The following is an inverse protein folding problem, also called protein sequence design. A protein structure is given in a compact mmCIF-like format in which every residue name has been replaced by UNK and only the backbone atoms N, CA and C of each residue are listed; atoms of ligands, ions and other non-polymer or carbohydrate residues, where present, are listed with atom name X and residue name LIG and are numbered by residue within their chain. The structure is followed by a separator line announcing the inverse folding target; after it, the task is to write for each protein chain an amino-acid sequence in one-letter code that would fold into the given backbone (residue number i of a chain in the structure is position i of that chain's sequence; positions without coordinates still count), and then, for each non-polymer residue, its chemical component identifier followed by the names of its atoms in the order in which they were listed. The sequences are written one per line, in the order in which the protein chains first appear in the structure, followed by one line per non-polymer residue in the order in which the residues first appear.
data_IF_039980304907
#
_entry.id   IF_039980304907
#
_cell.length_a   1.000
_cell.length_b   1.000
_cell.length_c   1.000
_cell.angle_alpha   90.00
_cell.angle_beta   90.00
_cell.angle_gamma   90.00
#
_symmetry.space_group_name_H-M   'P 1'
#
loop_
_entity.id
_entity.type
_entity.pdbx_description
1 polymer ?
#
# COMPACT_ATOMS: atom_id res chain seq x y z
N UNK A 1 18.46 4.35 -4.55
CA UNK A 1 20.03 4.47 -5.31
C UNK A 1 20.87 4.11 -4.49
N UNK A 2 21.79 3.12 -5.12
CA UNK A 2 23.09 3.04 -4.72
C UNK A 2 24.50 3.94 -4.49
N UNK A 3 25.48 4.32 -4.82
CA UNK A 3 26.72 4.89 -4.91
C UNK A 3 26.82 5.40 -6.33
N UNK A 4 26.37 3.93 -7.13
CA UNK A 4 26.86 3.45 -8.65
C UNK A 4 25.54 3.82 -9.34
N UNK A 5 25.93 5.01 -10.38
CA UNK A 5 25.16 5.18 -11.40
C UNK A 5 23.91 4.29 -11.73
N UNK A 6 22.91 4.31 -12.06
CA UNK A 6 22.23 3.16 -12.46
C UNK A 6 21.99 2.17 -11.60
N UNK A 7 22.20 1.79 -10.18
CA UNK A 7 22.35 0.68 -9.72
C UNK A 7 21.81 0.89 -8.52
N UNK A 8 20.29 -0.23 -8.66
CA UNK A 8 19.38 -0.08 -7.32
C UNK A 8 19.47 -1.25 -6.76
N UNK A 9 19.26 -1.31 -5.33
CA UNK A 9 19.53 -2.22 -4.41
C UNK A 9 17.53 -2.17 -3.02
N UNK A 10 17.84 -3.50 -3.12
CA UNK A 10 16.66 -3.75 -2.01
C UNK A 10 16.83 -5.06 -1.18
N UNK A 11 16.14 -5.47 0.09
CA UNK A 11 16.21 -6.43 0.89
C UNK A 11 17.64 -6.47 1.72
N UNK A 12 18.13 -7.07 2.10
CA UNK A 12 19.12 -7.73 3.04
C UNK A 12 20.43 -7.10 2.21
N UNK A 13 20.82 -6.89 0.92
CA UNK A 13 21.85 -5.87 0.13
C UNK A 13 21.96 -4.84 0.86
N UNK A 14 21.15 -3.82 1.19
CA UNK A 14 20.95 -2.46 2.19
C UNK A 14 21.36 -2.34 3.11
N UNK A 15 20.65 -3.02 3.83
CA UNK A 15 20.73 -2.76 5.74
C UNK A 15 21.29 -4.11 6.11
N UNK A 16 21.51 -5.61 5.62
CA UNK A 16 21.31 -6.80 6.76
C UNK A 16 20.24 -6.94 6.54
N UNK A 17 20.24 -7.97 7.70
CA UNK A 17 19.68 -8.81 8.14
C UNK A 17 18.13 -7.65 8.88
N UNK A 18 17.21 -7.77 8.02
CA UNK A 18 16.28 -6.49 8.38
C UNK A 18 14.70 -7.38 8.43
N UNK A 19 13.58 -6.89 8.78
CA UNK A 19 12.42 -7.37 8.69
C UNK A 19 11.95 -7.53 7.14
N UNK A 20 11.07 -8.49 6.82
CA UNK A 20 10.61 -8.78 5.65
C UNK A 20 9.50 -7.79 5.41
N UNK A 21 9.10 -7.18 5.94
CA UNK A 21 8.43 -5.60 5.52
C UNK A 21 9.11 -4.69 5.33
N UNK A 22 10.25 -4.48 5.90
CA UNK A 22 11.35 -3.63 5.09
C UNK A 22 12.40 -3.84 4.14
N UNK A 23 12.45 -4.95 3.79
CA UNK A 23 12.87 -5.70 2.47
C UNK A 23 11.77 -5.49 1.27
N UNK A 24 10.54 -5.73 1.73
CA UNK A 24 9.25 -5.56 0.84
C UNK A 24 9.45 -3.80 0.72
N UNK A 25 9.52 -2.74 1.24
CA UNK A 25 8.97 -1.38 1.08
C UNK A 25 10.71 -1.07 0.37
N UNK A 26 11.49 -1.35 0.47
CA UNK A 26 13.03 -1.27 -0.02
C UNK A 26 12.87 -1.56 -1.76
N UNK A 27 11.50 -2.72 -1.60
CA UNK A 27 11.98 -2.97 -3.16
C UNK A 27 10.72 -1.83 -3.81
N UNK A 28 9.75 -2.16 -3.19
CA UNK A 28 8.96 -0.91 -3.48
C UNK A 28 9.83 0.50 -4.36
N UNK A 29 10.55 1.10 -3.15
CA UNK A 29 11.71 2.69 -3.26
C UNK A 29 12.44 2.03 -4.30
N UNK A 30 12.99 1.10 -4.46
CA UNK A 30 13.76 0.56 -5.64
C UNK A 30 13.11 0.49 -6.84
N UNK A 31 12.28 0.02 -6.93
CA UNK A 31 11.17 0.06 -8.52
C UNK A 31 10.71 1.42 -8.52
N UNK A 32 10.49 2.15 -7.58
CA UNK A 32 9.80 3.76 -8.01
C UNK A 32 11.32 4.63 -8.37
N UNK A 33 12.11 4.38 -7.67
CA UNK A 33 13.52 4.81 -8.28
C UNK A 33 14.33 4.52 -10.15
N UNK A 34 14.11 3.21 -10.50
CA UNK A 34 14.26 2.75 -11.70
C UNK A 34 13.35 3.22 -12.55
N UNK A 35 11.91 3.40 -12.62
CA UNK A 35 10.91 4.51 -13.11
C UNK A 35 11.67 5.77 -13.35
N UNK A 36 11.96 6.46 -11.81
CA UNK A 36 12.21 7.94 -11.98
C UNK A 36 13.59 8.27 -12.93
N UNK A 37 14.56 6.91 -13.06
CA UNK A 37 15.59 6.76 -13.64
C UNK A 37 15.48 6.71 -15.33
N UNK A 38 14.34 5.91 -15.55
CA UNK A 38 14.32 5.74 -17.10
C UNK A 38 13.81 6.59 -17.48
N UNK A 39 12.48 7.70 -17.01
CA UNK A 39 11.60 8.56 -17.78
C UNK A 39 11.51 10.05 -17.37
N UNK A 40 13.11 10.42 -16.40
CA UNK A 40 14.29 11.57 -17.11
C UNK A 40 14.06 12.32 -15.26
N UNK A 41 13.90 11.28 -14.14
CA UNK A 41 14.12 12.38 -13.00
C UNK A 41 12.69 13.21 -12.43
N UNK A 42 11.27 12.59 -12.71
CA UNK A 42 10.53 12.70 -11.75
C UNK A 42 10.37 12.10 -10.67
N UNK A 43 10.47 12.76 -9.55
CA UNK A 43 10.74 11.75 -8.05
C UNK A 43 8.96 11.01 -8.07
N UNK A 44 8.71 9.65 -8.08
CA UNK A 44 7.80 9.24 -7.94
C UNK A 44 7.28 9.59 -6.56
N UNK A 45 5.71 9.48 -6.13
CA UNK A 45 4.89 9.92 -4.71
C UNK A 45 5.07 8.54 -4.01
N UNK A 46 5.71 7.54 -4.60
CA UNK A 46 6.10 5.73 -4.22
C UNK A 46 7.60 5.80 -3.39
N UNK A 47 8.68 6.81 -4.19
CA UNK A 47 9.62 7.14 -2.90
C UNK A 47 9.77 6.86 -1.40
N UNK A 48 8.33 7.93 -1.19
CA UNK A 48 8.03 8.36 0.43
C UNK A 48 6.48 8.19 1.12
N UNK A 49 5.86 6.83 0.90
CA UNK A 49 4.31 7.49 1.07
C UNK A 49 4.53 7.47 2.30
N UNK A 50 2.80 8.49 2.76
CA UNK A 50 2.97 8.93 4.42
C UNK A 50 2.54 7.25 5.24
N UNK A 51 3.09 7.77 6.62
CA UNK A 51 2.45 6.94 7.45
C UNK A 51 1.06 6.98 7.64
N UNK A 52 0.04 5.69 7.59
CA UNK A 52 -0.88 5.70 7.86
C UNK A 52 -1.38 5.18 9.02
N UNK A 53 -1.90 5.22 9.96
CA UNK A 53 -2.54 4.66 11.03
C UNK A 53 -3.79 4.09 11.38
N UNK A 54 -4.00 3.41 12.23
CA UNK A 54 -5.59 2.58 12.03
C UNK A 54 -6.41 3.81 12.29
N UNK A 55 -5.89 4.54 12.90
CA UNK A 55 -7.30 5.88 13.33
C UNK A 55 -7.74 6.41 11.66
N UNK A 56 -6.74 6.56 10.86
CA UNK A 56 -6.75 7.50 9.38
C UNK A 56 -7.98 6.87 8.39
N UNK A 57 -8.01 5.30 8.61
CA UNK A 57 -8.81 4.59 8.26
C UNK A 57 -10.12 4.57 8.32
N UNK A 58 -10.89 4.85 6.62
CA UNK A 58 -12.57 4.54 6.88
C UNK A 58 -12.62 3.21 7.21
N UNK A 59 -12.59 2.13 8.27
CA UNK A 59 -12.73 0.79 8.77
C UNK A 59 -14.54 0.42 7.78
N UNK A 60 -15.45 1.56 7.69
CA UNK A 60 -16.44 1.12 7.65
C UNK A 60 -16.79 0.35 6.03
N UNK A 61 -16.01 0.75 4.73
CA UNK A 61 -16.14 -0.25 3.72
C UNK A 61 -15.64 -1.06 3.49
N UNK A 62 -14.62 -1.75 4.84
CA UNK A 62 -14.79 -3.13 4.91
C UNK A 62 -15.05 -4.30 5.61
N UNK A 63 -15.06 -5.23 5.00
CA UNK A 63 -16.03 -6.05 5.43
C UNK A 63 -15.11 -6.90 7.01
N UNK A 64 -16.07 -6.61 8.03
CA UNK A 64 -15.83 -7.64 9.37
C UNK A 64 -15.12 -9.05 9.25
N UNK A 65 -14.28 -9.28 9.39
CA UNK A 65 -13.48 -10.81 9.37
C UNK A 65 -12.89 -11.53 10.28
N UNK A 66 -13.04 -12.61 10.70
CA UNK A 66 -12.44 -12.94 12.15
C UNK A 66 -10.21 -13.78 11.61
N UNK A 67 -9.51 -13.32 12.42
CA UNK A 67 -8.32 -13.56 11.79
C UNK A 67 -8.16 -14.74 11.71
N UNK A 68 -7.02 -15.23 11.00
CA UNK A 68 -7.35 -16.96 10.89
C UNK A 68 -6.41 -16.81 12.39
N UNK A 69 -6.70 -18.46 12.85
CA UNK A 69 -6.49 -18.73 14.13
C UNK A 69 -4.94 -19.78 13.75
N UNK A 70 -3.76 -19.63 14.11
CA UNK A 70 -2.76 -20.34 13.58
C UNK A 70 -2.46 -21.43 14.92
N UNK A 71 -2.60 -22.77 14.14
CA UNK A 71 -2.18 -23.88 15.25
C UNK A 71 -0.45 -24.05 14.78
N UNK A 72 0.15 -23.90 16.22
CA UNK A 72 1.44 -24.48 16.18
C UNK A 72 1.77 -25.74 16.56
N UNK A 73 2.35 -26.40 15.76
CA UNK A 73 3.25 -27.73 16.05
C UNK A 73 3.40 -27.95 17.46
N UNK A 74 2.90 -29.13 18.47
CA UNK A 74 3.18 -29.35 19.98
C UNK A 74 4.74 -29.06 20.11
N UNK A 75 4.53 -28.41 21.50
CA UNK A 75 5.88 -28.62 22.06
C UNK A 75 7.17 -29.37 21.82
N UNK A 76 6.65 -30.68 21.97
CA UNK A 76 7.78 -32.12 21.86
C UNK A 76 8.28 -31.94 20.45
N UNK A 77 7.47 -31.81 19.71
CA UNK A 77 7.91 -31.55 17.80
C UNK A 77 8.85 -30.73 18.00
N UNK A 78 9.13 -29.17 18.78
CA UNK A 78 9.50 -27.95 18.09
C UNK A 78 10.99 -28.29 18.23
N UNK A 79 11.62 -28.87 18.93
CA UNK A 79 12.74 -29.54 19.28
C UNK A 79 13.82 -30.46 18.14
N UNK A 80 12.48 -31.29 17.60
CA UNK A 80 13.18 -32.49 16.78
C UNK A 80 13.20 -31.83 15.29
N UNK A 81 12.70 -31.08 14.56
CA UNK A 81 13.50 -30.70 13.38
C UNK A 81 12.98 -29.16 13.08
N UNK A 82 13.94 -28.75 12.03
CA UNK A 82 14.00 -27.37 11.80
C UNK A 82 12.83 -27.13 10.82
N UNK A 83 11.35 -27.57 11.01
CA UNK A 83 10.49 -27.60 10.48
C UNK A 83 9.48 -26.43 11.00
N UNK A 84 8.97 -25.24 10.20
CA UNK A 84 8.69 -24.11 10.64
C UNK A 84 7.38 -24.43 11.32
N UNK A 85 7.32 -23.26 12.40
CA UNK A 85 6.69 -23.63 13.94
C UNK A 85 4.99 -23.63 13.27
N UNK A 86 4.82 -22.64 12.51
CA UNK A 86 3.59 -22.72 12.16
C UNK A 86 3.70 -23.36 10.64
N UNK A 87 2.72 -24.14 10.68
CA UNK A 87 2.50 -24.83 8.97
C UNK A 87 2.11 -24.07 7.90
N UNK A 88 2.71 -23.92 6.62
CA UNK A 88 1.42 -23.18 5.95
C UNK A 88 0.13 -23.58 5.99
N UNK A 89 -0.19 -22.44 4.95
CA UNK A 89 -1.50 -22.21 5.57
C UNK A 89 -2.37 -22.71 4.03
N UNK A 90 -3.18 -23.66 3.54
CA UNK A 90 -3.86 -23.67 2.41
C UNK A 90 -3.92 -22.87 1.33
N UNK A 91 -3.82 -22.87 0.20
CA UNK A 91 -3.78 -21.62 -0.77
C UNK A 91 -5.36 -20.94 -0.94
N UNK A 92 -6.43 -21.16 -0.69
CA UNK A 92 -7.43 -20.89 -0.80
C UNK A 92 -7.30 -19.41 1.44
N UNK A 93 -6.95 -20.24 2.04
CA UNK A 93 -6.59 -19.41 3.25
C UNK A 93 -5.72 -18.76 3.46
N UNK A 94 -4.51 -18.58 2.57
CA UNK A 94 -3.69 -18.07 1.93
C UNK A 94 -4.44 -16.75 1.57
N UNK A 95 -5.21 -16.66 0.24
CA UNK A 95 -6.47 -16.23 -0.54
C UNK A 95 -6.99 -14.87 0.50
N UNK A 96 -7.72 -15.80 1.56
CA UNK A 96 -8.49 -15.05 2.44
C UNK A 96 -7.97 -14.12 3.43
N UNK A 97 -6.46 -14.70 3.89
CA UNK A 97 -6.02 -13.85 4.68
C UNK A 97 -4.94 -12.83 4.29
N UNK A 98 -4.76 -12.73 2.66
CA UNK A 98 -4.69 -11.60 1.64
C UNK A 98 -5.33 -10.26 1.34
N UNK A 99 -6.67 -10.73 1.54
CA UNK A 99 -8.00 -10.00 1.21
C UNK A 99 -8.35 -9.55 2.02
N UNK A 100 -8.12 -9.52 3.48
CA UNK A 100 -8.08 -8.85 4.78
C UNK A 100 -7.43 -7.75 4.77
N UNK A 101 -6.54 -7.10 3.76
CA UNK A 101 -5.36 -6.00 3.57
C UNK A 101 -6.15 -4.77 3.52
N UNK A 102 -6.26 -3.97 4.29
CA UNK A 102 -6.96 -2.98 4.06
C UNK A 102 -6.42 -1.68 2.68
N UNK A 103 -4.63 -1.95 1.80
CA UNK A 103 -4.52 -1.38 1.15
C UNK A 103 -3.98 0.61 1.47
N UNK A 104 -3.82 0.07 2.72
CA UNK A 104 -3.62 1.36 3.85
C UNK A 104 -2.54 2.39 2.96
N UNK A 105 -2.70 3.56 2.41
CA UNK A 105 -2.14 4.89 1.93
C UNK A 105 -1.79 4.54 0.44
N UNK A 106 -2.43 3.52 0.06
CA UNK A 106 -2.55 2.89 -1.25
C UNK A 106 -3.78 2.83 -2.52
N UNK A 107 -4.03 3.12 -3.46
CA UNK A 107 -5.22 3.40 -4.06
C UNK A 107 -5.63 2.23 -4.71
N UNK A 108 -6.73 1.53 -4.47
CA UNK A 108 -6.96 0.35 -5.01
C UNK A 108 -8.13 0.18 -6.57
N UNK A 109 -8.57 1.96 -6.77
CA UNK A 109 -9.79 1.85 -7.54
C UNK A 109 -11.08 2.14 -7.34
N UNK A 110 -11.09 2.08 -5.83
CA UNK A 110 -12.89 2.29 -5.55
C UNK A 110 -13.72 2.26 -5.87
N UNK A 111 -13.50 3.68 -6.70
CA UNK A 111 -14.67 4.82 -6.80
C UNK A 111 -15.27 5.71 -6.10
N UNK A 112 -14.98 5.44 -4.47
CA UNK A 112 -15.40 6.79 -3.48
C UNK A 112 -14.92 8.19 -3.91
N UNK A 113 -14.15 8.55 -4.39
CA UNK A 113 -13.66 9.76 -4.53
C UNK A 113 -14.58 10.57 -5.35
N UNK A 114 -14.45 9.81 -6.87
CA UNK A 114 -15.50 9.85 -7.77
C UNK A 114 -16.71 9.79 -7.71
N UNK A 115 -17.58 9.01 -7.21
CA UNK A 115 -19.04 9.58 -6.60
C UNK A 115 -19.22 10.33 -5.36
N UNK A 116 -18.54 10.48 -4.62
CA UNK A 116 -18.70 11.45 -3.50
C UNK A 116 -17.83 12.88 -3.83
N UNK A 117 -17.57 13.13 -5.17
CA UNK A 117 -17.51 14.74 -5.31
C UNK A 117 -18.49 15.55 -5.60
N UNK A 118 -19.05 16.25 -5.15
CA UNK A 118 -19.92 17.06 -5.34
C UNK A 118 -20.53 17.92 -6.79
N UNK A 119 -19.10 18.21 -6.76
CA UNK A 119 -18.65 19.23 -8.18
C UNK A 119 -18.21 18.62 -8.85
N UNK A 120 -18.27 16.95 -9.30
CA UNK A 120 -17.59 16.42 -10.95
C UNK A 120 -16.09 16.31 -11.20
N UNK A 121 -15.46 16.87 -10.17
CA UNK A 121 -14.06 18.07 -9.84
C UNK A 121 -13.06 16.55 -9.92
N UNK A 122 -13.50 15.35 -9.94
CA UNK A 122 -12.59 14.07 -10.04
C UNK A 122 -13.30 13.19 -11.05
N UNK A 123 -12.12 12.47 -11.93
CA UNK A 123 -12.29 11.88 -13.16
C UNK A 123 -11.71 11.01 -13.59
N UNK A 124 -11.98 10.15 -14.36
CA UNK A 124 -11.12 8.68 -14.38
C UNK A 124 -10.59 8.96 -15.95
N UNK A 125 -9.14 8.89 -15.62
CA UNK A 125 -8.02 9.19 -16.75
C UNK A 125 -8.33 8.12 -17.91
N UNK A 126 -8.26 8.46 -19.35
CA UNK A 126 -8.49 7.33 -20.06
C UNK A 126 -6.50 7.10 -20.50
N UNK A 127 -5.68 7.71 -20.21
CA UNK A 127 -4.73 6.98 -19.91
C UNK A 127 -4.11 5.79 -19.15
N UNK A 128 -4.45 6.03 -17.93
CA UNK A 128 -3.91 5.34 -17.02
C UNK A 128 -5.12 4.58 -16.40
N UNK A 129 -6.31 4.91 -16.58
CA UNK A 129 -7.60 4.43 -15.83
C UNK A 129 -7.71 5.10 -14.15
N UNK A 130 -6.60 5.82 -13.83
CA UNK A 130 -6.77 5.94 -12.44
C UNK A 130 -7.45 7.53 -12.20
N UNK A 131 -7.55 7.64 -10.95
CA UNK A 131 -8.49 9.18 -10.70
C UNK A 131 -7.71 10.09 -11.05
N UNK A 132 -7.87 11.24 -11.32
CA UNK A 132 -7.13 12.65 -11.49
C UNK A 132 -8.57 13.44 -10.70
N UNK A 133 -7.88 15.36 -10.14
CA UNK A 133 -8.42 15.79 -9.39
C UNK A 133 -8.57 17.24 -10.76
N UNK A 134 -9.62 17.53 -10.83
CA UNK A 134 -9.67 18.98 -11.87
C UNK A 134 -9.76 19.96 -10.38
N UNK A 135 -8.21 20.06 -10.73
CA UNK A 135 -8.66 21.71 -9.28
C UNK A 135 -9.38 22.70 -10.02
N UNK A 136 -8.75 23.15 -10.63
CA UNK A 136 -10.07 24.13 -11.50
C UNK A 136 -11.55 24.13 -10.69
N UNK A 137 -12.13 22.78 -11.05
CA UNK A 137 -13.67 22.50 -10.66
C UNK A 137 -13.73 21.95 -8.59
N UNK A 138 -12.51 22.05 -8.24
CA UNK A 138 -12.25 21.53 -6.88
C UNK A 138 -13.05 22.50 -5.75
N UNK A 139 -13.65 22.89 -5.24
CA UNK A 139 -13.76 23.19 -3.91
C UNK A 139 -13.53 23.27 -2.83
N UNK A 140 -12.94 22.09 -2.70
CA UNK A 140 -11.71 22.20 -1.41
C UNK A 140 -12.83 21.24 -0.16
N UNK A 141 -13.77 20.50 -0.25
CA UNK A 141 -14.91 20.60 0.89
C UNK A 141 -13.85 18.70 1.18
N UNK A 142 -13.05 17.98 0.90
CA UNK A 142 -12.72 17.07 1.26
C UNK A 142 -13.61 16.46 2.08
N UNK A 143 -14.48 16.19 1.05
CA UNK A 143 -15.50 14.45 1.13
C UNK A 143 -14.34 13.71 0.35
N UNK A 144 -13.87 13.70 -0.90
CA UNK A 144 -13.28 12.61 -1.45
C UNK A 144 -12.29 11.81 -0.79
N UNK A 145 -11.50 12.73 0.42
CA UNK A 145 -10.35 12.11 1.47
C UNK A 145 -11.31 11.63 2.38
N UNK A 146 -12.25 12.36 3.03
CA UNK A 146 -12.90 11.40 4.14
C UNK A 146 -13.73 10.07 3.47
N UNK A 147 -14.28 10.06 2.58
CA UNK A 147 -14.39 8.85 2.11
C UNK A 147 -13.96 7.66 1.55
N UNK A 148 -12.48 7.90 1.50
CA UNK A 148 -11.36 7.29 1.29
C UNK A 148 -11.05 6.09 1.99
N UNK A 149 -10.93 5.08 2.03
CA UNK A 149 -11.51 4.07 2.83
C UNK A 149 -10.01 3.84 3.29
N UNK A 150 -8.91 3.86 2.45
CA UNK A 150 -7.45 3.89 2.77
C UNK A 150 -6.83 4.72 3.06
N UNK A 151 -7.06 6.16 3.12
CA UNK A 151 -6.60 7.19 3.45
C UNK A 151 -5.63 7.78 2.21
N UNK A 152 -6.03 7.34 0.94
CA UNK A 152 -4.70 7.85 -0.07
C UNK A 152 -4.60 9.11 -0.79
N UNK A 153 -5.62 9.81 0.00
CA UNK A 153 -5.88 11.30 -0.86
C UNK A 153 -6.09 12.03 0.38
N UNK A 154 -4.12 13.20 0.35
CA UNK A 154 -4.19 14.20 0.93
C UNK A 154 -5.07 15.34 1.02
N UNK A 155 -5.37 16.02 1.55
CA UNK A 155 -5.73 16.96 1.55
C UNK A 155 -5.06 18.46 1.77
N UNK A 156 -4.48 19.58 1.28
CA UNK A 156 -3.69 20.79 1.28
C UNK A 156 -4.41 22.08 0.68
N UNK A 157 -3.86 23.15 1.93
CA UNK A 157 -4.18 24.39 1.39
C UNK A 157 -3.91 24.94 0.27
N UNK A 158 -4.62 25.17 -1.02
CA UNK A 158 -4.14 26.29 -2.04
C UNK A 158 -2.71 27.37 -1.73
N UNK A 159 -1.88 27.44 -3.09
CA UNK A 159 -0.88 28.11 -2.11
C UNK A 159 -1.21 29.62 -2.59
#
# INVERSE_FOLDING_TARGET
MTSVDGVFAGGDAVLGLETVSAAIGQGTRAASAIEDYIDGGVESRLSSPPVIYSKDLNTYYYQKTRRFEKEALPIHMRLKHFKELYPALDPEAIIDEAERCFSCGLCYNCGNCFMYCPDNAVKISPKTGLYEFDLDFCKGCGLCAKECPCHYIQMTLEK
#
